data_IF_066903882720
#
_entry.id   IF_066903882720
#
_cell.length_a   1.000
_cell.length_b   1.000
_cell.length_c   1.000
_cell.angle_alpha   90.00
_cell.angle_beta   90.00
_cell.angle_gamma   90.00
#
_symmetry.space_group_name_H-M   'P 1'
#
loop_
_entity.id
_entity.type
_entity.pdbx_description
1 polymer ?
#
# COMPACT_ATOMS: atom_id res chain seq x y z
N UNK A 1 -13.67 7.37 -0.11
CA UNK A 1 -14.18 6.74 -1.53
C UNK A 1 -14.52 6.24 -1.43
N UNK A 2 -15.50 5.33 -3.04
CA UNK A 2 -15.90 4.42 -2.84
C UNK A 2 -15.06 3.38 -4.09
N UNK A 3 -15.00 1.63 -3.99
CA UNK A 3 -14.42 1.54 -5.04
C UNK A 3 -15.32 1.36 -6.55
N UNK A 4 -14.93 1.34 -7.36
CA UNK A 4 -15.95 1.19 -8.94
C UNK A 4 -15.88 0.02 -9.68
N UNK A 5 -15.13 -1.12 -9.41
CA UNK A 5 -14.82 -2.32 -9.57
C UNK A 5 -15.87 -3.53 -8.64
N UNK A 6 -16.67 -3.73 -8.75
CA UNK A 6 -16.73 -5.01 -7.78
C UNK A 6 -16.13 -6.27 -8.37
N UNK A 7 -15.05 -6.77 -7.04
CA UNK A 7 -14.83 -7.93 -7.07
C UNK A 7 -15.02 -8.92 -5.77
N UNK A 8 -14.69 -9.97 -6.35
CA UNK A 8 -15.06 -11.09 -5.21
C UNK A 8 -13.46 -11.10 -4.42
N UNK A 9 -13.46 -11.45 -2.88
CA UNK A 9 -12.65 -11.44 -2.23
C UNK A 9 -12.54 -13.19 -1.45
N UNK A 10 -13.50 -13.59 -1.68
CA UNK A 10 -13.28 -14.90 -0.86
C UNK A 10 -13.02 -15.84 -2.40
N UNK A 11 -12.00 -16.00 -2.45
CA UNK A 11 -11.06 -16.84 -3.63
C UNK A 11 -10.07 -18.14 -3.43
N UNK A 12 -10.45 -19.00 -3.80
CA UNK A 12 -9.15 -20.19 -3.35
C UNK A 12 -7.88 -19.23 -4.29
N UNK A 13 -6.77 -19.33 -3.84
CA UNK A 13 -5.29 -18.93 -4.15
C UNK A 13 -5.24 -19.16 -5.57
N UNK A 14 -5.97 -20.46 -6.41
CA UNK A 14 -5.39 -20.26 -8.04
C UNK A 14 -6.48 -19.59 -8.80
N UNK A 15 -8.33 -19.55 -8.26
CA UNK A 15 -8.85 -18.40 -8.71
C UNK A 15 -8.30 -16.47 -8.74
N UNK A 16 -8.05 -16.33 -7.05
CA UNK A 16 -7.18 -15.21 -7.11
C UNK A 16 -6.07 -14.36 -8.05
N UNK A 17 -5.21 -15.68 -8.36
CA UNK A 17 -4.14 -15.50 -9.64
C UNK A 17 -4.61 -15.41 -10.84
N UNK A 18 -5.33 -15.73 -11.44
CA UNK A 18 -6.49 -15.37 -12.82
C UNK A 18 -7.26 -14.59 -12.38
N UNK A 19 -7.64 -13.59 -11.38
CA UNK A 19 -7.98 -12.54 -11.13
C UNK A 19 -7.19 -11.17 -11.47
N UNK A 20 -5.87 -11.88 -10.95
CA UNK A 20 -4.55 -10.50 -11.10
C UNK A 20 -4.41 -10.27 -12.23
N UNK A 21 -4.16 -11.58 -13.33
CA UNK A 21 -3.92 -11.11 -14.39
C UNK A 21 -4.97 -10.86 -15.00
N UNK A 22 -5.81 -10.87 -15.39
CA UNK A 22 -7.20 -10.38 -15.57
C UNK A 22 -7.51 -9.12 -15.62
N UNK A 23 -6.93 -8.00 -14.06
CA UNK A 23 -6.94 -7.36 -13.57
C UNK A 23 -5.98 -6.05 -13.69
N UNK A 24 -4.62 -7.04 -14.39
CA UNK A 24 -3.59 -6.48 -14.77
C UNK A 24 -3.69 -5.49 -15.76
N UNK A 25 -4.33 -6.22 -16.80
CA UNK A 25 -4.86 -5.48 -18.19
C UNK A 25 -5.66 -3.97 -18.33
N UNK A 26 -6.02 -3.89 -17.09
CA UNK A 26 -6.56 -2.51 -16.95
C UNK A 26 -6.09 -1.25 -16.01
N UNK A 27 -4.34 -2.02 -16.24
CA UNK A 27 -3.07 -1.39 -15.40
C UNK A 27 -3.02 -0.31 -16.40
N UNK A 28 -3.62 0.71 -16.40
CA UNK A 28 -2.36 1.65 -17.08
C UNK A 28 -1.29 2.83 -16.97
N UNK A 29 0.11 2.94 -17.43
CA UNK A 29 1.15 3.18 -17.01
C UNK A 29 1.58 4.61 -17.34
N UNK A 30 0.93 5.08 -17.74
CA UNK A 30 0.22 6.49 -18.26
C UNK A 30 -0.08 7.34 -17.29
N UNK A 31 0.26 8.97 -17.26
CA UNK A 31 0.11 10.10 -16.50
C UNK A 31 -1.86 9.92 -17.14
N UNK A 32 -2.78 9.81 -16.31
CA UNK A 32 -3.91 9.77 -16.39
C UNK A 32 -4.74 10.57 -15.12
N UNK A 33 -4.73 11.01 -14.98
CA UNK A 33 -5.08 12.45 -13.50
C UNK A 33 -4.80 13.52 -14.44
N UNK A 34 -5.99 14.59 -13.30
CA UNK A 34 -6.09 16.23 -13.78
C UNK A 34 -4.66 16.49 -12.66
N UNK A 35 -5.05 17.84 -11.78
CA UNK A 35 -4.34 18.29 -10.48
C UNK A 35 -4.40 17.17 -9.77
N UNK A 36 -2.84 17.33 -9.00
CA UNK A 36 -3.29 16.61 -7.40
C UNK A 36 -3.39 17.72 -6.48
N UNK A 37 -4.21 17.64 -6.26
CA UNK A 37 -4.69 18.69 -4.63
C UNK A 37 -3.99 17.80 -3.47
N UNK A 38 -4.46 16.46 -3.46
CA UNK A 38 -4.39 15.50 -2.16
C UNK A 38 -3.83 14.72 -2.33
N UNK A 39 -3.08 13.83 -1.49
CA UNK A 39 -2.15 12.49 -1.37
C UNK A 39 -2.86 11.47 -0.79
N UNK A 40 -3.16 10.26 -0.69
CA UNK A 40 -3.35 9.90 0.74
C UNK A 40 -2.14 8.65 0.93
N UNK A 41 -1.59 8.11 1.92
CA UNK A 41 -1.19 7.09 2.23
C UNK A 41 -1.66 5.74 2.98
N UNK A 42 -1.37 5.13 2.75
CA UNK A 42 -2.41 3.78 3.14
C UNK A 42 -1.33 2.66 3.34
N UNK A 43 -1.32 1.77 4.74
CA UNK A 43 -0.95 0.70 5.45
C UNK A 43 -1.67 0.01 6.34
N UNK A 44 -0.78 -1.44 6.75
CA UNK A 44 -2.25 -2.01 7.30
C UNK A 44 -0.84 -2.58 8.39
N UNK A 45 -1.61 -3.29 9.66
CA UNK A 45 -0.82 -4.07 10.56
C UNK A 45 -1.54 -5.10 10.88
N UNK A 46 -0.91 -6.43 10.82
CA UNK A 46 -1.49 -7.37 11.19
C UNK A 46 -1.54 -7.56 12.79
N UNK A 47 -2.63 -8.61 13.72
CA UNK A 47 -2.40 -8.81 14.53
C UNK A 47 -2.72 -10.17 14.49
N UNK A 48 -1.73 -11.26 14.61
CA UNK A 48 -1.50 -12.42 14.70
C UNK A 48 -2.73 -13.46 15.93
N UNK A 49 -2.83 -12.77 16.74
CA UNK A 49 -4.03 -13.54 17.74
C UNK A 49 -5.45 -13.41 17.71
N UNK A 50 -5.54 -12.27 16.90
CA UNK A 50 -6.86 -12.09 16.42
C UNK A 50 -7.83 -12.63 14.93
N UNK A 51 -6.60 -12.37 14.12
CA UNK A 51 -6.49 -12.90 12.76
C UNK A 51 -7.20 -11.78 12.13
N UNK A 52 -7.15 -10.58 12.83
CA UNK A 52 -7.08 -9.52 11.95
C UNK A 52 -6.37 -8.26 11.54
N UNK A 53 -6.72 -7.82 10.79
CA UNK A 53 -6.14 -6.58 10.26
C UNK A 53 -6.61 -5.08 10.74
N UNK A 54 -5.86 -4.31 10.94
CA UNK A 54 -6.10 -2.68 10.69
C UNK A 54 -5.23 -1.95 9.63
N UNK A 55 -6.36 -1.30 8.81
CA UNK A 55 -5.62 -0.04 7.71
C UNK A 55 -5.96 0.99 8.34
N UNK A 56 -5.07 1.94 8.21
CA UNK A 56 -4.53 3.22 8.57
C UNK A 56 -4.41 4.22 6.99
N UNK A 57 -5.52 4.84 6.49
CA UNK A 57 -5.28 6.38 5.91
C UNK A 57 -5.38 7.32 6.16
N UNK A 58 -4.29 8.04 5.59
CA UNK A 58 -3.96 9.44 6.15
C UNK A 58 -3.70 10.15 4.66
N UNK A 59 -4.80 11.18 4.60
CA UNK A 59 -4.88 12.27 3.36
C UNK A 59 -4.23 13.58 3.90
N UNK A 60 -3.22 13.84 3.17
CA UNK A 60 -2.15 15.30 2.95
C UNK A 60 -2.49 16.04 1.95
N UNK A 61 -2.47 17.56 1.89
CA UNK A 61 -2.46 18.21 0.74
C UNK A 61 -0.99 18.37 -0.24
N UNK A 62 -1.60 18.22 -1.04
CA UNK A 62 0.08 18.22 -2.43
C UNK A 62 -0.12 19.57 -2.82
N UNK A 63 1.44 20.17 -2.78
CA UNK A 63 2.08 19.88 -2.81
C UNK A 63 3.07 20.37 -0.84
N UNK A 64 2.23 20.82 -0.29
CA UNK A 64 2.29 20.94 1.37
C UNK A 64 2.73 20.03 2.53
N UNK A 65 2.31 18.57 1.74
CA UNK A 65 2.11 17.41 2.85
C UNK A 65 1.43 18.14 4.70
N UNK A 66 0.61 18.85 4.48
CA UNK A 66 -0.34 19.22 5.51
C UNK A 66 -1.09 17.98 5.77
N UNK A 67 -1.14 16.97 6.69
CA UNK A 67 -2.08 16.30 6.61
C UNK A 67 -3.74 17.13 6.91
N UNK A 68 -4.44 16.37 6.70
CA UNK A 68 -6.17 16.81 6.38
C UNK A 68 -7.19 16.14 6.93
N UNK A 69 -6.66 14.64 6.55
CA UNK A 69 -7.89 13.46 7.34
C UNK A 69 -6.99 12.20 7.51
N UNK A 70 -7.18 11.51 9.02
CA UNK A 70 -6.92 10.46 8.92
C UNK A 70 -8.48 9.24 9.16
N UNK A 71 -8.19 8.12 8.45
CA UNK A 71 -9.28 7.44 9.26
C UNK A 71 -8.26 5.98 8.74
N UNK A 72 -9.41 4.49 9.36
CA UNK A 72 -8.77 3.39 9.51
C UNK A 72 -9.69 2.68 9.93
N UNK A 73 -9.80 1.22 9.70
CA UNK A 73 -10.79 -0.13 9.70
C UNK A 73 -10.37 -0.95 9.88
N UNK A 74 -10.63 -1.70 10.78
CA UNK A 74 -10.55 -3.06 11.25
C UNK A 74 -11.51 -4.25 10.61
N UNK A 75 -10.88 -5.03 10.16
CA UNK A 75 -11.20 -6.71 9.64
C UNK A 75 -10.35 -7.65 10.09
N UNK A 76 -11.23 -9.25 10.44
CA UNK A 76 -11.05 -10.22 9.64
C UNK A 76 -10.17 -10.61 8.38
N UNK A 77 -9.18 -11.00 8.85
CA UNK A 77 -8.52 -11.71 7.30
C UNK A 77 -9.10 -12.50 7.03
N UNK A 78 -9.66 -12.66 5.58
CA UNK A 78 -10.41 -13.94 5.45
C UNK A 78 -9.55 -14.79 3.61
N UNK A 79 -8.89 -14.06 3.45
CA UNK A 79 -7.45 -14.66 2.57
C UNK A 79 -6.48 -14.98 3.04
N UNK A 80 -6.15 -16.83 2.91
CA UNK A 80 -4.53 -16.91 3.68
C UNK A 80 -3.39 -16.23 3.43
N UNK A 81 -2.10 -16.25 3.77
CA UNK A 81 -1.18 -15.55 3.45
C UNK A 81 -0.51 -16.12 2.17
N UNK A 82 -0.38 -15.89 1.00
CA UNK A 82 0.02 -16.48 0.32
C UNK A 82 1.05 -15.65 -0.70
N UNK A 83 2.37 -15.71 -0.66
CA UNK A 83 3.34 -15.05 -1.52
C UNK A 83 2.86 -14.51 -2.95
N UNK A 84 2.90 -13.64 -3.12
CA UNK A 84 2.21 -12.48 -4.17
C UNK A 84 0.74 -12.49 -4.64
N UNK A 85 -0.01 -12.87 -3.40
CA UNK A 85 -1.43 -12.94 -3.56
C UNK A 85 -1.89 -11.98 -2.37
N UNK A 86 -0.84 -10.98 -1.40
CA UNK A 86 -0.99 -10.62 -0.06
C UNK A 86 -2.04 -9.59 -0.54
N UNK A 87 -2.15 -8.91 -1.94
CA UNK A 87 -3.16 -7.81 -1.77
C UNK A 87 -4.37 -8.16 -1.77
N UNK A 88 -4.91 -9.61 -1.98
CA UNK A 88 -6.18 -10.07 -1.91
C UNK A 88 -6.76 -10.51 0.26
N UNK A 89 -5.90 -10.25 0.57
CA UNK A 89 -5.94 -10.49 1.86
C UNK A 89 -5.68 -9.00 2.80
N UNK A 90 -5.23 -8.13 2.26
CA UNK A 90 -5.11 -6.83 2.83
C UNK A 90 -6.10 -5.75 2.04
N UNK A 91 -5.96 -5.73 0.43
CA UNK A 91 -7.30 -4.53 0.03
C UNK A 91 -8.75 -4.55 0.62
N UNK A 92 -9.54 -5.57 0.93
CA UNK A 92 -10.63 -5.57 1.66
C UNK A 92 -10.30 -4.49 2.85
N UNK A 93 -9.39 -4.80 4.23
CA UNK A 93 -9.25 -3.88 4.88
C UNK A 93 -8.35 -2.24 4.59
N UNK A 94 -8.03 -2.24 3.33
CA UNK A 94 -8.09 -0.88 2.92
C UNK A 94 -9.18 -0.20 2.97
N UNK A 95 -10.40 -1.03 1.37
CA UNK A 95 -11.20 -0.70 1.28
C UNK A 95 -12.12 -0.34 2.21
N UNK A 96 -12.25 -0.95 3.62
CA UNK A 96 -13.02 -0.75 4.76
C UNK A 96 -12.61 0.74 5.18
N UNK A 97 -11.55 1.02 5.06
CA UNK A 97 -10.82 2.79 5.73
C UNK A 97 -11.02 3.56 4.64
N UNK A 98 -10.62 3.23 3.34
CA UNK A 98 -11.29 4.51 2.56
C UNK A 98 -12.34 4.92 2.57
N UNK A 99 -13.48 4.12 2.54
CA UNK A 99 -14.76 4.21 2.59
C UNK A 99 -15.05 5.16 3.58
N UNK A 100 -14.69 5.45 4.62
CA UNK A 100 -14.92 6.31 5.72
C UNK A 100 -13.92 8.03 5.77
N UNK A 101 -13.10 8.09 4.44
CA UNK A 101 -12.90 8.96 4.33
C UNK A 101 -14.07 9.93 3.39
N UNK A 102 -13.86 11.58 3.78
CA UNK A 102 -14.77 12.78 3.40
C UNK A 102 -13.65 13.17 2.34
N UNK A 103 -12.56 13.10 2.50
CA UNK A 103 -12.01 14.27 1.51
C UNK A 103 -11.30 13.42 0.35
N UNK A 104 -11.25 12.83 -0.94
CA UNK A 104 -11.22 12.25 -1.49
C UNK A 104 -9.88 12.79 -2.40
N UNK A 105 -8.86 11.50 -1.85
CA UNK A 105 -7.20 11.77 -2.45
C UNK A 105 -7.27 11.92 -4.22
N UNK A 106 -6.88 12.54 -4.76
CA UNK A 106 -6.24 12.59 -6.61
C UNK A 106 -5.39 11.40 -6.89
N UNK A 107 -4.78 10.64 -5.40
CA UNK A 107 -3.44 10.23 -5.86
C UNK A 107 -3.53 9.17 -4.76
N UNK A 108 -3.03 7.66 -4.70
CA UNK A 108 -2.44 6.79 -3.06
C UNK A 108 -1.06 6.43 -3.57
N UNK A 109 -0.57 6.65 -2.08
CA UNK A 109 0.87 5.98 -2.00
C UNK A 109 0.24 4.57 -1.34
N UNK A 110 1.08 3.38 -1.41
CA UNK A 110 0.72 2.57 -0.91
C UNK A 110 1.94 1.34 -0.31
N UNK A 111 2.15 1.44 0.83
CA UNK A 111 3.62 0.89 1.18
C UNK A 111 3.47 -0.60 0.74
N UNK A 112 4.41 -1.11 -0.39
CA UNK A 112 4.02 -2.13 -0.84
C UNK A 112 3.69 -1.90 -2.53
N UNK A 113 4.29 -2.98 -3.50
CA UNK A 113 4.84 -2.65 -4.70
C UNK A 113 3.71 -2.38 -5.65
N UNK A 114 3.58 -2.16 -6.71
CA UNK A 114 2.77 -2.25 -7.97
C UNK A 114 3.16 -3.24 -9.30
N UNK A 115 4.10 -2.32 -10.31
CA UNK A 115 4.36 -3.41 -11.30
C UNK A 115 5.59 -4.12 -10.75
N UNK A 116 6.27 -4.03 -10.11
CA UNK A 116 7.25 -5.06 -9.68
C UNK A 116 6.68 -6.01 -8.56
N UNK A 117 6.19 -7.04 -9.75
CA UNK A 117 5.98 -8.01 -8.97
C UNK A 117 5.79 -9.01 -9.75
N UNK A 118 6.01 -10.64 -9.56
CA UNK A 118 5.67 -11.60 -10.46
C UNK A 118 4.84 -11.66 -11.39
N UNK A 119 3.26 -10.88 -11.09
CA UNK A 119 2.49 -11.30 -11.91
C UNK A 119 2.25 -9.21 -12.37
N UNK A 120 3.22 -8.51 -12.51
CA UNK A 120 3.14 -7.22 -12.59
C UNK A 120 1.91 -6.26 -12.47
N UNK A 121 1.35 -7.37 -10.97
CA UNK A 121 -0.32 -6.87 -10.41
C UNK A 121 0.44 -6.66 -8.82
N UNK A 122 1.28 -5.92 -8.01
CA UNK A 122 1.24 -5.93 -6.52
C UNK A 122 0.13 -4.86 -6.27
N UNK A 123 0.31 -4.93 -5.05
CA UNK A 123 -1.04 -4.16 -4.34
C UNK A 123 -1.44 -2.65 -4.79
N UNK A 124 -0.36 -1.99 -4.88
CA UNK A 124 -0.78 -0.55 -5.45
C UNK A 124 -1.45 -1.11 -6.90
N UNK A 125 -1.08 -1.76 -8.07
CA UNK A 125 -1.74 -1.70 -9.22
C UNK A 125 -3.31 -1.99 -8.99
N UNK A 126 -3.58 -3.34 -7.92
CA UNK A 126 -4.81 -3.51 -7.29
C UNK A 126 -5.65 -2.90 -6.51
N UNK A 127 -5.20 -1.74 -5.72
CA UNK A 127 -5.89 -0.39 -5.22
C UNK A 127 -6.06 0.12 -6.70
N UNK A 128 -5.33 0.58 -6.95
CA UNK A 128 -5.32 1.70 -8.30
C UNK A 128 -6.38 1.26 -9.36
N UNK A 129 -6.38 -0.01 -9.91
CA UNK A 129 -7.74 -0.37 -10.22
C UNK A 129 -9.15 -0.59 -10.12
N UNK A 130 -8.97 -1.13 -8.64
CA UNK A 130 -10.10 -0.93 -7.74
C UNK A 130 -10.95 0.08 -7.98
N UNK A 131 -10.01 1.58 -7.61
CA UNK A 131 -10.18 2.56 -7.37
C UNK A 131 -10.62 3.72 -8.19
N UNK A 132 -10.09 3.11 -9.55
CA UNK A 132 -9.52 4.09 -10.51
C UNK A 132 -9.15 5.23 -10.09
N UNK A 133 -8.27 4.81 -9.07
CA UNK A 133 -7.68 6.17 -9.12
C UNK A 133 -5.73 5.95 -9.31
N UNK A 134 -5.21 7.06 -9.64
CA UNK A 134 -3.69 7.39 -9.47
C UNK A 134 -3.18 6.73 -7.95
N UNK A 135 -2.11 5.54 -8.57
CA UNK A 135 -1.37 4.75 -7.39
C UNK A 135 -0.05 4.81 -7.30
N UNK A 136 0.62 4.53 -6.68
CA UNK A 136 1.94 4.14 -6.42
C UNK A 136 2.45 3.53 -5.60
N UNK A 137 3.26 2.54 -5.45
CA UNK A 137 3.97 1.37 -4.73
C UNK A 137 5.46 2.19 -4.13
N UNK A 138 5.72 2.47 -3.10
CA UNK A 138 6.54 3.05 -2.25
C UNK A 138 7.48 1.61 -1.36
N UNK A 139 7.61 0.55 -1.89
CA UNK A 139 8.23 -0.60 -1.37
C UNK A 139 10.00 -0.46 -0.46
N UNK A 140 9.65 -1.13 0.76
CA UNK A 140 11.48 -0.72 1.97
C UNK A 140 11.82 -2.06 1.30
N UNK A 141 11.60 -2.99 0.83
CA UNK A 141 12.81 -4.05 0.33
C UNK A 141 11.98 -4.43 -1.36
N UNK A 142 12.84 -5.70 -1.95
CA UNK A 142 12.36 -6.18 -3.16
C UNK A 142 11.37 -7.69 -2.89
N UNK A 143 10.53 -7.35 -3.60
CA UNK A 143 9.94 -8.42 -4.02
C UNK A 143 10.14 -9.46 -5.22
N UNK A 144 10.43 -8.81 -6.08
CA UNK A 144 11.12 -9.13 -7.53
C UNK A 144 12.10 -8.19 -8.04
N UNK A 145 12.96 -8.87 -8.39
CA UNK A 145 13.63 -7.94 -9.83
C UNK A 145 15.16 -7.87 -8.72
N UNK A 146 16.03 -6.54 -9.62
CA UNK A 146 17.43 -6.42 -9.24
C UNK A 146 17.96 -5.03 -9.74
N UNK A 147 18.36 -4.60 -9.01
CA UNK A 147 19.42 -2.83 -9.42
C UNK A 147 20.99 -2.96 -9.16
N UNK A 148 21.27 -2.38 -10.58
CA UNK A 148 22.85 -2.58 -10.14
C UNK A 148 23.63 -1.22 -9.13
N UNK A 149 24.63 -1.12 -8.64
CA UNK A 149 24.33 -0.46 -7.44
C UNK A 149 24.07 0.99 -7.36
N UNK A 150 23.82 1.62 -6.50
CA UNK A 150 23.18 2.68 -6.28
C UNK A 150 23.73 3.71 -5.74
N UNK A 151 24.10 5.02 -5.96
CA UNK A 151 24.66 6.00 -5.39
C UNK A 151 24.55 6.34 -3.97
N UNK A 152 25.12 6.70 -3.01
CA UNK A 152 25.01 7.33 -1.98
C UNK A 152 24.49 8.25 -1.34
N UNK A 153 24.11 9.25 -2.46
CA UNK A 153 23.24 10.56 -2.16
C UNK A 153 22.21 10.50 -2.39
N UNK A 154 21.24 10.98 -2.03
CA UNK A 154 19.83 11.26 -1.78
C UNK A 154 19.83 12.11 -3.18
N UNK A 155 18.82 11.18 -3.95
CA UNK A 155 18.20 11.47 -5.34
C UNK A 155 19.05 10.52 -6.30
N UNK A 156 19.87 9.89 -6.26
CA UNK A 156 20.59 8.56 -6.51
C UNK A 156 19.16 7.95 -6.66
N UNK A 157 19.39 7.36 -8.14
CA UNK A 157 18.63 6.26 -8.94
C UNK A 157 19.25 4.81 -9.64
N UNK A 158 17.99 4.04 -9.70
CA UNK A 158 18.68 2.77 -10.35
C UNK A 158 17.64 2.11 -11.23
N UNK A 159 17.69 1.84 -12.40
CA UNK A 159 16.49 1.05 -12.59
C UNK A 159 16.14 -0.19 -12.05
N UNK A 160 14.83 -0.61 -11.75
CA UNK A 160 15.00 -1.83 -10.82
C UNK A 160 14.26 -2.42 -12.13
N UNK A 161 15.04 -3.84 -12.95
CA UNK A 161 14.80 -4.80 -13.98
C UNK A 161 14.27 -5.92 -13.23
N UNK A 162 13.27 -6.57 -13.85
CA UNK A 162 12.76 -8.12 -13.67
C UNK A 162 12.47 -8.83 -14.96
N UNK A 163 13.21 -10.37 -14.56
CA UNK A 163 13.13 -10.75 -16.77
C UNK A 163 13.40 -9.41 -17.84
N UNK A 164 14.45 -8.81 -17.78
CA UNK A 164 14.94 -8.27 -18.80
C UNK A 164 13.77 -6.82 -18.92
N UNK A 165 12.66 -6.59 -17.79
CA UNK A 165 12.07 -5.23 -17.98
C UNK A 165 11.86 -4.47 -16.86
N UNK A 166 11.82 -3.04 -17.36
CA UNK A 166 12.15 -1.79 -16.11
C UNK A 166 10.21 -2.13 -15.67
N UNK A 167 10.65 -2.57 -13.82
CA UNK A 167 9.63 -2.33 -13.39
C UNK A 167 9.18 -1.33 -12.28
N UNK A 168 10.61 -0.61 -11.84
CA UNK A 168 10.42 0.45 -10.86
C UNK A 168 11.74 0.95 -11.21
N UNK A 169 11.91 1.78 -10.17
CA UNK A 169 13.35 2.84 -9.22
C UNK A 169 13.66 2.86 -8.02
N UNK A 170 14.71 2.15 -8.40
CA UNK A 170 15.41 2.08 -6.73
C UNK A 170 15.37 3.77 -5.97
N UNK A 171 15.12 4.00 -5.43
CA UNK A 171 15.98 5.64 -5.03
C UNK A 171 16.23 5.74 -3.77
N UNK A 172 17.65 6.42 -3.48
CA UNK A 172 17.63 6.85 -2.30
C UNK A 172 17.05 8.33 -2.08
N UNK A 173 16.45 8.26 -1.14
CA UNK A 173 15.59 9.28 -0.08
C UNK A 173 16.31 9.99 1.21
N UNK A 174 17.91 9.06 1.11
CA UNK A 174 18.00 9.86 2.28
C UNK A 174 20.10 8.74 2.07
N UNK A 175 21.46 10.01 2.37
CA UNK A 175 22.31 9.38 2.09
C UNK A 175 22.52 8.48 2.95
N UNK A 176 23.22 7.48 2.34
CA UNK A 176 23.99 6.28 2.88
C UNK A 176 23.06 5.29 3.48
N UNK A 177 21.55 5.42 3.27
CA UNK A 177 20.22 4.75 4.01
C UNK A 177 20.19 3.52 3.02
N UNK A 178 19.60 2.53 2.96
CA UNK A 178 19.31 1.64 1.97
C UNK A 178 18.26 2.66 0.91
N UNK A 179 17.85 1.97 -0.15
CA UNK A 179 17.04 2.96 -1.02
C UNK A 179 15.82 2.31 -0.84
N UNK A 180 14.41 3.10 -1.59
CA UNK A 180 13.14 2.75 -1.47
C UNK A 180 12.62 1.77 -2.83
N UNK A 181 11.89 1.65 -3.12
CA UNK A 181 11.33 0.82 -4.70
C UNK A 181 10.20 1.94 -5.06
N UNK A 182 10.17 2.70 -6.01
CA UNK A 182 9.18 3.52 -6.36
C UNK A 182 9.03 2.47 -7.72
N UNK A 183 7.52 2.12 -7.42
CA UNK A 183 7.05 1.32 -8.89
C UNK A 183 5.41 1.67 -8.95
N UNK A 184 5.08 1.63 -10.57
CA UNK A 184 3.77 2.52 -11.23
C UNK A 184 2.67 1.24 -10.34
N UNK A 185 1.52 1.88 -10.00
CA UNK A 185 0.86 1.19 -9.77
C UNK A 185 -0.65 0.87 -10.77
N UNK A 186 -1.07 2.60 -10.78
CA UNK A 186 -2.24 2.61 -12.06
C UNK A 186 -1.69 4.12 -12.31
N UNK A 187 -2.49 4.55 -13.19
CA UNK A 187 -2.81 6.05 -14.32
C UNK A 187 -1.53 6.62 -13.66
N UNK A 188 -0.40 6.64 -13.67
CA UNK A 188 0.97 7.45 -13.21
C UNK A 188 1.75 6.52 -14.11
N UNK A 189 2.55 7.73 -14.77
CA UNK A 189 3.62 7.38 -15.34
C UNK A 189 5.31 7.02 -14.44
N UNK A 190 6.12 6.34 -14.24
CA UNK A 190 7.00 6.00 -13.80
C UNK A 190 7.91 7.15 -13.54
N UNK A 191 8.13 8.44 -14.31
CA UNK A 191 8.87 9.60 -14.01
C UNK A 191 8.02 10.78 -13.32
N UNK A 192 7.14 10.27 -13.69
CA UNK A 192 6.06 11.12 -12.54
C UNK A 192 6.01 10.66 -11.06
N UNK A 193 5.51 9.31 -10.54
CA UNK A 193 5.48 8.70 -9.72
C UNK A 193 6.80 9.28 -8.89
N UNK A 194 8.43 9.07 -9.51
CA UNK A 194 9.55 9.30 -8.72
C UNK A 194 9.55 10.81 -8.24
N UNK A 195 8.65 11.56 -9.00
CA UNK A 195 8.70 12.78 -8.94
C UNK A 195 7.90 13.22 -7.73
N UNK A 196 6.30 12.53 -7.44
CA UNK A 196 5.44 12.81 -6.65
C UNK A 196 6.25 11.99 -5.47
N UNK A 197 6.41 11.09 -5.42
CA UNK A 197 7.25 10.38 -4.31
C UNK A 197 8.50 11.47 -3.51
N UNK A 198 9.26 11.86 -4.27
CA UNK A 198 10.68 12.97 -3.84
C UNK A 198 9.48 13.98 -3.59
N UNK A 199 8.74 14.41 -3.79
CA UNK A 199 7.98 15.63 -3.06
C UNK A 199 6.96 15.27 -2.00
N UNK A 200 7.21 14.24 -1.55
CA UNK A 200 6.46 13.51 -0.30
C UNK A 200 7.28 13.24 0.63
N UNK A 201 8.55 13.46 0.41
CA UNK A 201 9.94 13.42 1.37
C UNK A 201 9.66 14.65 2.25
N UNK A 202 10.44 14.51 3.41
CA UNK A 202 10.20 15.22 4.52
C UNK A 202 11.49 15.17 5.55
N UNK A 203 12.81 14.83 4.69
CA UNK A 203 13.72 14.30 5.57
C UNK A 203 14.32 12.58 6.11
N UNK A 204 13.14 11.67 5.62
CA UNK A 204 13.18 10.35 6.45
C UNK A 204 13.09 9.82 4.86
N UNK A 205 13.59 8.80 5.11
CA UNK A 205 13.88 7.49 4.55
C UNK A 205 12.63 7.11 3.50
N UNK A 206 11.58 6.91 4.10
CA UNK A 206 10.23 6.59 3.93
C UNK A 206 9.32 7.86 3.70
N UNK A 207 8.82 7.62 2.31
CA UNK A 207 7.58 8.92 1.91
C UNK A 207 6.82 9.31 3.31
N UNK A 208 6.59 10.94 3.45
CA UNK A 208 5.54 10.86 4.47
C UNK A 208 3.91 10.46 4.80
N UNK A 209 3.25 10.49 3.82
CA UNK A 209 2.09 9.80 3.73
C UNK A 209 2.13 8.55 4.19
N UNK A 210 3.24 7.03 3.41
CA UNK A 210 3.15 6.00 4.06
C UNK A 210 3.68 5.83 5.82
N UNK A 211 4.85 6.28 5.83
CA UNK A 211 5.58 6.54 7.16
C UNK A 211 4.40 7.12 8.19
N UNK A 212 3.94 8.21 7.94
CA UNK A 212 2.33 8.20 8.97
C UNK A 212 1.39 7.34 9.04
N UNK A 213 0.70 6.56 7.72
CA UNK A 213 0.38 5.50 7.68
C UNK A 213 0.89 4.41 8.46
N UNK A 214 1.77 3.88 8.40
CA UNK A 214 2.26 2.73 9.42
C UNK A 214 2.71 2.94 10.46
N UNK A 215 3.03 4.11 10.80
CA UNK A 215 3.09 4.68 12.40
C UNK A 215 1.57 4.79 12.84
N UNK A 216 0.64 5.08 12.60
CA UNK A 216 -0.75 4.85 13.22
C UNK A 216 -1.30 3.56 12.92
N UNK A 217 -0.99 2.59 11.85
CA UNK A 217 -1.33 1.23 12.29
C UNK A 217 -0.93 0.80 13.11
N UNK A 218 0.51 0.88 13.38
CA UNK A 218 1.29 0.52 14.47
C UNK A 218 0.94 1.13 16.02
N UNK A 219 0.28 2.18 15.69
CA UNK A 219 -0.50 2.42 17.03
C UNK A 219 -1.70 2.03 17.37
N UNK A 220 -2.00 1.73 16.72
CA UNK A 220 -4.15 1.32 16.62
C UNK A 220 -3.98 -0.36 17.02
N UNK A 221 -3.01 -1.02 16.52
CA UNK A 221 -2.55 -2.51 17.08
C UNK A 221 -2.28 -2.37 18.45
N UNK A 222 -1.21 -1.75 19.25
CA UNK A 222 -0.88 -1.66 20.24
C UNK A 222 -1.69 -1.44 21.26
N UNK A 223 -2.82 -0.47 20.85
CA UNK A 223 -4.02 -0.16 21.94
C UNK A 223 -5.04 -1.07 22.19
N UNK A 224 -4.76 -1.67 21.06
CA UNK A 224 -5.69 -2.71 21.01
C UNK A 224 -5.45 -4.06 21.77
N UNK A 225 -4.09 -4.58 21.53
CA UNK A 225 -3.19 -5.42 22.21
C UNK A 225 -3.49 -4.88 23.83
N UNK A 226 -3.21 -3.88 24.32
CA UNK A 226 -3.21 -3.11 25.57
C UNK A 226 -4.73 -3.56 26.13
N UNK A 227 -5.78 -3.45 25.36
CA UNK A 227 -7.27 -3.49 25.73
C UNK A 227 -7.80 -4.84 25.92
N UNK A 228 -6.89 -5.63 25.37
CA UNK A 228 -7.08 -6.97 25.14
C UNK A 228 -6.28 -7.58 26.36
N UNK A 229 -5.36 -7.49 26.89
CA UNK A 229 -4.88 -7.47 28.15
C UNK A 229 -5.36 -6.95 29.31
N UNK A 230 -5.92 -6.00 29.22
CA UNK A 230 -6.63 -5.42 30.47
C UNK A 230 -7.94 -5.86 30.50
N UNK A 231 -8.37 -6.75 29.59
CA UNK A 231 -10.04 -7.51 29.82
C UNK A 231 -9.64 -8.21 31.12
N UNK A 232 -10.01 -8.30 31.99
CA UNK A 232 -10.29 -9.69 33.00
C UNK A 232 -10.58 -11.06 32.54
N UNK A 233 -9.69 -12.28 32.74
CA UNK A 233 -9.97 -13.64 32.50
C UNK A 233 -11.40 -13.72 33.10
N UNK A 234 -12.69 -13.53 32.51
CA UNK A 234 -13.86 -14.06 33.00
C UNK A 234 -14.57 -14.27 31.28
N UNK A 235 -14.99 -15.46 31.42
CA UNK A 235 -16.13 -16.10 30.71
C UNK A 235 -15.13 -17.28 29.93
N UNK A 236 -14.69 -17.82 30.63
CA UNK A 236 -14.67 -19.03 29.41
C UNK A 236 -15.27 -20.47 30.59
N UNK A 237 -16.17 -20.78 30.64
CA UNK A 237 -17.32 -21.17 31.31
C UNK A 237 -17.88 -22.41 30.09
N UNK A 238 -17.45 -23.20 30.39
CA UNK A 238 -17.58 -24.53 29.31
C UNK A 238 -18.88 -24.63 29.32
N UNK A 239 -19.71 -24.93 28.48
CA UNK A 239 -20.64 -25.87 28.17
C UNK A 239 -20.43 -26.69 27.57
N UNK A 240 -20.13 -27.74 28.62
CA UNK A 240 -20.51 -29.35 28.12
C UNK A 240 -22.19 -29.80 28.00
N UNK A 241 -22.31 -30.06 26.76
CA UNK A 241 -23.44 -31.31 27.10
C UNK A 241 -22.65 -32.84 26.39
#
# INVERSE_FOLDING_TARGET
MKAVLRTRWDLAPRAAMRLQERLRERVILEDRHGEIRFVAGADLAFEPETNEAVAGVIVFSFPEMKEVERRHAWRKLRFPYVPGLLSFRETPVLMAAFRKLRTEPDLILIDGHGLAHPRRFGIACHVGVIFDKPTIGCAKSLLVGEHRALGLKKGSTAPLMHHGERVGVALRTRDGVKPIYVTQGHRVSLARAVRIVGQSLDGFRIPKPTREADHYVRELRRRDTDVIIQRPLSVWEGRKL
#
